data_IF_943629720428
#
_entry.id   IF_943629720428
#
_cell.length_a   1.000
_cell.length_b   1.000
_cell.length_c   1.000
_cell.angle_alpha   90.00
_cell.angle_beta   90.00
_cell.angle_gamma   90.00
#
_symmetry.space_group_name_H-M   'P 1'
#
loop_
_entity.id
_entity.type
_entity.pdbx_description
1 polymer ?
#
# COMPACT_ATOMS: atom_id res chain seq x y z
N UNK A 1 -18.50 -6.79 -10.47
CA UNK A 1 -17.39 -8.25 -10.90
C UNK A 1 -18.81 -9.64 -11.28
N UNK A 2 -19.61 -9.89 -10.19
CA UNK A 2 -20.24 -10.75 -10.69
C UNK A 2 -21.15 -10.87 -12.20
N UNK A 3 -21.54 -9.62 -12.22
CA UNK A 3 -22.58 -9.80 -13.68
C UNK A 3 -21.02 -9.84 -14.98
N UNK A 4 -20.31 -9.12 -14.86
CA UNK A 4 -19.14 -9.30 -15.70
C UNK A 4 -18.67 -10.88 -16.05
N UNK A 5 -18.44 -12.17 -14.83
CA UNK A 5 -18.11 -13.23 -14.85
C UNK A 5 -19.07 -13.92 -15.14
N UNK A 6 -20.69 -13.84 -15.22
CA UNK A 6 -21.50 -13.89 -15.98
C UNK A 6 -21.69 -14.29 -17.21
N UNK A 7 -21.42 -13.33 -17.73
CA UNK A 7 -21.09 -12.86 -19.36
C UNK A 7 -20.07 -13.93 -19.47
N UNK A 8 -18.68 -13.05 -18.89
CA UNK A 8 -17.33 -14.26 -19.41
C UNK A 8 -16.45 -14.63 -18.00
N UNK A 9 -16.86 -15.77 -17.78
CA UNK A 9 -15.72 -16.00 -17.05
C UNK A 9 -14.11 -15.93 -16.93
N UNK A 10 -13.92 -15.82 -17.95
CA UNK A 10 -12.05 -15.85 -18.33
C UNK A 10 -12.04 -14.28 -18.20
N UNK A 11 -12.93 -13.42 -18.16
CA UNK A 11 -12.55 -11.92 -18.19
C UNK A 11 -11.88 -11.72 -17.23
N UNK A 12 -10.52 -10.98 -17.41
CA UNK A 12 -9.47 -10.49 -16.41
C UNK A 12 -9.47 -9.12 -15.89
N UNK A 13 -10.13 -9.08 -14.55
CA UNK A 13 -10.36 -7.70 -14.22
C UNK A 13 -9.12 -7.55 -13.37
N UNK A 14 -8.95 -6.30 -13.28
CA UNK A 14 -7.91 -5.58 -12.25
C UNK A 14 -8.48 -4.45 -11.43
N UNK A 15 -8.50 -4.40 -10.06
CA UNK A 15 -8.49 -3.27 -9.08
C UNK A 15 -8.05 -2.44 -8.85
N UNK A 16 -8.56 -1.46 -8.66
CA UNK A 16 -7.60 -0.29 -7.94
C UNK A 16 -7.18 -0.55 -6.57
N UNK A 17 -6.01 0.43 -5.71
CA UNK A 17 -5.64 -0.02 -4.46
C UNK A 17 -6.74 0.10 -3.53
N UNK A 18 -7.94 0.88 -3.82
CA UNK A 18 -8.84 1.76 -3.00
C UNK A 18 -9.85 0.50 -2.57
N UNK A 19 -9.99 -0.40 -3.51
CA UNK A 19 -10.65 -1.67 -4.02
C UNK A 19 -10.07 -2.95 -3.07
N UNK A 20 -8.95 -2.57 -2.25
CA UNK A 20 -8.29 -3.79 -1.57
C UNK A 20 -9.32 -3.73 -0.23
N UNK A 21 -9.44 -4.79 0.01
CA UNK A 21 -10.25 -4.99 1.44
C UNK A 21 -10.81 -6.40 1.38
N UNK A 22 -10.69 -6.56 2.67
CA UNK A 22 -11.47 -7.62 3.43
C UNK A 22 -13.10 -8.10 3.07
N UNK A 23 -13.68 -6.53 2.77
CA UNK A 23 -14.95 -6.85 2.14
C UNK A 23 -15.15 -7.04 0.97
N UNK A 24 -14.18 -6.86 -0.23
CA UNK A 24 -14.63 -7.29 -0.93
C UNK A 24 -14.79 -9.04 -1.19
N UNK A 25 -13.49 -9.16 -0.67
CA UNK A 25 -13.54 -10.75 -0.64
C UNK A 25 -14.43 -11.38 -0.14
N UNK A 26 -15.50 -10.82 1.31
CA UNK A 26 -16.25 -11.35 1.97
C UNK A 26 -17.84 -10.87 0.87
N UNK A 27 -18.24 -10.05 0.36
CA UNK A 27 -19.41 -10.04 -0.52
C UNK A 27 -18.92 -10.55 -2.44
N UNK A 28 -17.38 -10.12 -2.47
CA UNK A 28 -17.49 -10.58 -3.98
C UNK A 28 -17.63 -12.48 -4.51
N UNK A 29 -17.39 -13.47 -3.15
CA UNK A 29 -16.67 -14.68 -3.07
C UNK A 29 -16.27 -15.30 -4.58
N UNK A 30 -16.24 -16.22 -4.42
CA UNK A 30 -15.92 -16.94 -6.34
C UNK A 30 -16.02 -15.72 -7.51
N UNK A 31 -16.11 -14.77 -7.63
CA UNK A 31 -16.62 -13.68 -8.55
C UNK A 31 -15.43 -12.88 -7.96
N UNK A 32 -14.88 -12.77 -7.47
CA UNK A 32 -13.33 -12.09 -7.38
C UNK A 32 -11.95 -12.53 -7.13
N UNK A 33 -12.66 -14.05 -7.43
CA UNK A 33 -10.70 -14.90 -7.52
C UNK A 33 -10.13 -14.08 -8.92
N UNK A 34 -9.07 -14.36 -8.86
CA UNK A 34 -8.04 -14.20 -10.16
C UNK A 34 -8.06 -12.34 -10.40
N UNK A 35 -8.91 -11.63 -9.12
CA UNK A 35 -8.68 -10.15 -9.39
C UNK A 35 -7.23 -9.52 -9.35
N UNK A 36 -6.97 -8.95 -9.71
CA UNK A 36 -4.89 -8.30 -9.51
C UNK A 36 -5.49 -7.10 -8.89
N UNK A 37 -4.80 -6.25 -8.09
CA UNK A 37 -4.52 -4.96 -7.26
C UNK A 37 -3.48 -4.78 -7.22
N UNK A 38 -2.80 -3.34 -7.52
CA UNK A 38 -1.90 -2.96 -7.63
C UNK A 38 -1.83 -2.21 -6.11
N UNK A 39 -1.10 -2.78 -5.24
CA UNK A 39 -1.07 -2.14 -4.12
C UNK A 39 -0.19 -1.33 -3.58
N UNK A 40 0.02 -0.10 -2.44
CA UNK A 40 1.36 -0.10 -1.74
C UNK A 40 1.17 -0.29 -0.43
N UNK A 41 0.69 -1.14 -0.18
CA UNK A 41 1.05 -1.81 1.23
C UNK A 41 0.52 -3.20 1.79
N UNK A 42 1.05 -3.99 1.52
CA UNK A 42 0.92 -5.53 1.76
C UNK A 42 1.22 -6.18 2.84
N UNK A 43 -0.13 -6.48 3.83
CA UNK A 43 0.42 -6.21 5.74
C UNK A 43 0.95 -8.06 5.47
N UNK A 44 1.09 -8.77 5.15
CA UNK A 44 1.40 -10.46 4.80
C UNK A 44 2.72 -10.23 4.18
N UNK A 45 3.28 -8.96 3.60
CA UNK A 45 4.53 -8.99 3.01
C UNK A 45 5.68 -9.69 4.14
N UNK A 46 6.81 -10.05 3.19
CA UNK A 46 8.04 -10.92 4.12
C UNK A 46 8.87 -9.39 4.44
N UNK A 47 8.89 -8.29 4.29
CA UNK A 47 9.48 -7.38 4.47
C UNK A 47 9.16 -7.51 6.50
N UNK A 48 10.66 -7.43 6.91
CA UNK A 48 10.65 -7.21 8.21
C UNK A 48 9.80 -5.75 9.09
N UNK A 49 10.23 -4.50 8.25
CA UNK A 49 9.61 -3.67 8.25
C UNK A 49 8.30 -3.48 8.67
N UNK A 50 7.33 -3.97 7.49
CA UNK A 50 6.19 -3.96 7.39
C UNK A 50 6.06 -5.16 8.78
N UNK A 51 6.84 -6.24 8.93
CA UNK A 51 5.39 -7.49 10.32
C UNK A 51 6.16 -6.80 11.22
N UNK A 52 7.00 -5.60 11.75
CA UNK A 52 7.28 -4.92 12.72
C UNK A 52 5.69 -3.99 13.26
N UNK A 53 5.48 -3.15 11.97
CA UNK A 53 4.89 -2.38 11.66
C UNK A 53 3.28 -2.86 12.04
N UNK A 54 3.12 -3.95 11.45
CA UNK A 54 1.53 -4.28 11.71
C UNK A 54 1.74 -4.89 13.29
N UNK A 55 2.45 -5.94 13.29
CA UNK A 55 3.11 -6.27 15.08
C UNK A 55 2.33 -5.56 15.82
N UNK A 56 3.11 -4.49 16.01
CA UNK A 56 3.03 -3.15 16.64
C UNK A 56 1.82 -2.16 16.77
N UNK A 57 1.00 -1.97 15.30
CA UNK A 57 -0.17 -1.79 15.02
C UNK A 57 -1.57 -2.82 15.95
N UNK A 58 -1.45 -3.95 15.36
CA UNK A 58 -2.20 -4.94 16.08
C UNK A 58 -2.30 -4.90 17.73
N UNK A 59 -1.45 -4.81 18.70
CA UNK A 59 -0.95 -4.67 20.01
C UNK A 59 -1.25 -3.93 20.13
N UNK A 60 -1.61 -2.52 19.83
CA UNK A 60 -1.68 -1.07 19.89
C UNK A 60 -3.49 -0.81 19.88
N UNK A 61 -3.60 -1.42 18.82
CA UNK A 61 -4.87 -1.05 18.23
C UNK A 61 -6.61 -2.21 18.21
N UNK A 62 -5.65 -3.46 18.53
CA UNK A 62 -6.91 -4.39 18.38
C UNK A 62 -7.18 -5.05 17.16
N UNK A 63 -6.27 -4.53 15.78
CA UNK A 63 -6.96 -4.63 14.55
C UNK A 63 -5.57 -4.39 13.62
N UNK A 64 -5.91 -5.25 12.20
CA UNK A 64 -5.03 -5.00 11.36
C UNK A 64 -4.55 -3.40 10.73
N UNK A 65 -3.48 -3.27 10.48
CA UNK A 65 -3.49 -1.43 9.79
C UNK A 65 -4.29 -2.20 8.30
N UNK A 66 -4.44 -1.03 7.37
CA UNK A 66 -4.94 -0.68 6.06
C UNK A 66 -3.66 -0.20 5.70
N UNK A 67 -3.59 -0.03 4.17
CA UNK A 67 -3.35 0.47 3.39
C UNK A 67 -3.31 1.86 3.85
N UNK A 68 -4.14 2.81 4.39
CA UNK A 68 -4.37 4.17 4.27
C UNK A 68 -4.14 4.67 5.91
N UNK A 69 -3.91 3.50 7.09
CA UNK A 69 -3.11 3.30 8.09
C UNK A 69 -1.83 3.54 7.59
N UNK A 70 -1.13 3.12 6.97
CA UNK A 70 0.65 2.39 6.94
C UNK A 70 0.86 3.96 5.97
N UNK A 71 0.17 4.33 5.27
CA UNK A 71 0.50 5.57 4.41
C UNK A 71 0.62 7.12 5.63
N UNK A 72 -0.30 6.71 6.47
CA UNK A 72 -0.46 7.71 7.30
C UNK A 72 0.83 7.58 8.28
N UNK A 73 1.27 6.18 8.65
CA UNK A 73 2.37 6.19 9.71
C UNK A 73 4.02 6.85 8.92
N UNK A 74 4.02 6.16 7.20
CA UNK A 74 5.08 7.09 6.47
C UNK A 74 4.50 8.22 6.41
N UNK A 75 3.60 9.07 6.18
CA UNK A 75 3.52 10.33 6.18
C UNK A 75 3.89 11.29 7.23
N UNK A 76 3.91 10.47 8.31
CA UNK A 76 4.07 11.07 9.85
C UNK A 76 5.62 10.74 9.87
N UNK A 77 6.09 9.92 9.61
CA UNK A 77 7.62 9.78 9.80
C UNK A 77 8.43 10.64 8.85
N UNK A 78 7.66 10.59 7.42
CA UNK A 78 8.40 11.88 6.47
C UNK A 78 8.64 13.14 7.35
N UNK A 79 7.46 13.47 7.84
CA UNK A 79 7.46 15.21 8.12
C UNK A 79 8.34 14.91 9.46
N UNK A 80 8.33 14.02 10.41
CA UNK A 80 9.19 14.18 11.28
C UNK A 80 10.25 13.77 11.35
N UNK A 81 11.00 13.17 10.18
CA UNK A 81 12.37 13.05 9.86
C UNK A 81 12.85 14.68 8.80
N UNK A 82 12.16 15.02 8.50
CA UNK A 82 12.21 16.69 7.89
C UNK A 82 13.14 17.57 9.00
N UNK A 83 11.59 17.72 10.29
CA UNK A 83 11.83 18.54 10.92
C UNK A 83 13.06 18.40 11.99
N UNK A 84 13.26 16.44 12.43
CA UNK A 84 14.85 16.57 13.16
C UNK A 84 16.00 16.54 12.46
N UNK A 85 15.86 16.95 11.08
CA UNK A 85 17.19 17.24 10.12
C UNK A 85 17.60 18.50 10.48
N UNK A 86 16.05 19.55 10.15
CA UNK A 86 16.16 21.10 10.18
C UNK A 86 16.00 21.49 11.94
N UNK A 87 15.81 20.83 12.87
CA UNK A 87 16.02 21.04 14.60
C UNK A 87 15.03 21.78 14.90
N UNK A 88 14.14 22.12 13.74
CA UNK A 88 12.75 23.18 13.68
C UNK A 88 11.93 23.09 12.96
N UNK A 89 10.64 22.92 13.04
CA UNK A 89 9.53 23.07 12.48
C UNK A 89 8.76 24.52 11.80
N UNK A 90 9.67 25.00 12.60
CA UNK A 90 9.28 26.91 12.97
C UNK A 90 9.10 27.54 10.85
N UNK A 91 9.92 27.16 10.29
CA UNK A 91 10.50 27.42 8.77
C UNK A 91 9.68 26.15 7.85
N UNK A 92 8.36 26.40 7.53
CA UNK A 92 7.72 26.04 6.85
C UNK A 92 8.07 25.52 5.36
N UNK A 93 8.47 26.40 4.96
CA UNK A 93 9.29 26.33 3.34
C UNK A 93 10.26 25.56 3.75
N UNK A 94 11.41 25.57 4.87
CA UNK A 94 12.73 24.71 5.10
C UNK A 94 12.21 23.12 4.72
N UNK A 95 11.16 23.17 5.69
CA UNK A 95 10.44 21.43 5.56
C UNK A 95 9.89 20.83 4.35
N UNK A 96 8.96 22.06 3.73
CA UNK A 96 8.94 21.39 2.12
C UNK A 96 9.87 21.22 1.61
N UNK A 97 10.90 21.67 1.58
CA UNK A 97 12.11 21.51 0.81
C UNK A 97 12.88 20.40 1.18
N UNK A 98 13.29 20.36 2.52
CA UNK A 98 13.54 18.99 3.24
C UNK A 98 12.91 17.51 2.51
N UNK A 99 11.47 17.57 2.72
CA UNK A 99 10.82 16.54 2.29
C UNK A 99 10.73 16.58 0.99
N UNK A 100 10.92 17.61 -0.31
CA UNK A 100 10.81 17.36 -1.88
C UNK A 100 12.52 16.54 -1.69
N UNK A 101 13.36 16.88 -0.84
CA UNK A 101 14.83 16.35 -1.54
C UNK A 101 14.69 14.84 -0.50
N UNK A 102 13.97 14.54 -0.08
CA UNK A 102 13.81 13.41 0.85
C UNK A 102 14.38 11.57 -0.08
N UNK A 103 14.42 10.61 0.54
CA UNK A 103 14.08 9.42 0.10
C UNK A 103 14.10 9.05 1.10
N UNK A 104 12.47 8.76 1.76
CA UNK A 104 12.22 7.96 3.13
C UNK A 104 11.84 6.53 2.34
N UNK A 105 12.59 5.67 3.41
CA UNK A 105 12.19 4.24 3.46
C UNK A 105 11.03 4.05 4.06
N UNK A 106 10.02 3.90 4.49
CA UNK A 106 8.54 3.24 4.87
C UNK A 106 8.54 2.05 4.74
N UNK A 107 7.11 2.09 5.67
CA UNK A 107 6.42 0.41 5.50
C UNK A 107 5.55 0.25 4.10
N UNK A 108 5.63 1.37 3.40
CA UNK A 108 4.66 1.66 2.12
C UNK A 108 5.67 1.77 1.11
N UNK A 109 7.12 1.26 1.58
CA UNK A 109 8.11 1.16 0.56
C UNK A 109 8.80 2.54 0.22
N UNK A 110 9.85 2.55 -0.51
CA UNK A 110 10.48 4.03 -0.77
C UNK A 110 9.67 4.69 -0.96
N UNK A 111 9.79 6.03 -0.82
CA UNK A 111 8.62 7.33 -1.21
C UNK A 111 9.77 8.67 -1.77
N UNK A 112 9.60 9.00 -2.61
CA UNK A 112 10.25 10.29 -3.44
C UNK A 112 9.42 11.04 -3.92
N UNK A 113 9.66 12.18 -3.95
CA UNK A 113 8.62 13.15 -4.61
C UNK A 113 9.83 13.72 -6.14
N UNK A 114 9.06 13.93 -7.13
CA UNK A 114 9.52 14.59 -8.27
C UNK A 114 9.43 16.22 -8.62
N UNK A 115 9.82 16.67 -9.06
CA UNK A 115 10.06 18.08 -9.44
C UNK A 115 8.49 18.85 -9.11
N UNK A 116 7.55 18.07 -9.41
CA UNK A 116 6.03 18.74 -9.52
C UNK A 116 5.82 18.73 -8.17
N UNK A 117 6.31 17.27 -7.08
CA UNK A 117 5.24 17.28 -5.60
C UNK A 117 4.88 15.80 -5.78
N UNK A 118 4.43 15.31 -6.82
CA UNK A 118 4.07 13.91 -7.12
C UNK A 118 4.93 12.60 -6.59
N UNK A 119 3.98 11.63 -5.74
CA UNK A 119 4.90 10.64 -5.14
C UNK A 119 5.33 9.80 -6.30
N UNK A 120 7.02 9.00 -6.44
CA UNK A 120 7.29 8.30 -7.12
C UNK A 120 7.34 7.27 -6.01
N UNK A 121 6.45 5.62 -6.43
CA UNK A 121 6.08 4.68 -5.83
C UNK A 121 6.33 3.18 -6.26
N UNK A 122 6.63 2.64 -5.91
CA UNK A 122 6.73 1.29 -6.13
C UNK A 122 5.36 0.74 -5.82
N UNK A 123 4.74 -0.45 -6.95
CA UNK A 123 3.84 -0.90 -6.19
C UNK A 123 3.54 -2.61 -5.93
N UNK A 124 3.30 -2.92 -5.51
CA UNK A 124 3.21 -4.33 -5.01
C UNK A 124 1.92 -5.14 -5.65
N UNK A 125 1.79 -6.09 -6.79
CA UNK A 125 0.96 -7.06 -7.21
C UNK A 125 0.25 -7.67 -6.15
N UNK A 126 -1.16 -7.98 -5.50
CA UNK A 126 -0.98 -8.75 -5.22
C UNK A 126 -2.67 -9.05 -6.28
N UNK A 127 -2.91 -10.49 -5.84
CA UNK A 127 -4.50 -10.82 -6.40
C UNK A 127 -5.17 -11.95 -5.29
N UNK A 128 -6.39 -12.53 -5.45
CA UNK A 128 -7.23 -12.97 -4.75
C UNK A 128 -7.16 -14.43 -5.40
N UNK A 129 -6.69 -15.50 -4.32
CA UNK A 129 -6.67 -17.00 -4.24
C UNK A 129 -7.52 -17.72 -3.50
N UNK A 130 -7.95 -18.74 -3.25
CA UNK A 130 -9.15 -19.04 -2.17
C UNK A 130 -9.41 -17.92 -1.65
N UNK A 131 -9.82 -16.74 -1.92
CA UNK A 131 -10.40 -16.23 -0.54
C UNK A 131 -9.58 -15.39 -0.15
N UNK A 132 -8.11 -15.73 -0.22
CA UNK A 132 -7.03 -14.16 0.46
C UNK A 132 -6.53 -13.48 -0.44
N UNK A 133 -5.75 -12.68 0.27
CA UNK A 133 -4.94 -11.32 -0.86
C UNK A 133 -3.34 -12.45 -0.51
N UNK A 134 -3.15 -13.01 -1.87
CA UNK A 134 -2.32 -13.63 -1.99
C UNK A 134 -1.09 -12.03 -2.86
N UNK A 135 0.29 -12.70 -2.67
CA UNK A 135 1.50 -11.84 -3.82
C UNK A 135 1.01 -12.36 -5.15
N UNK A 136 1.04 -11.54 -5.96
CA UNK A 136 1.05 -12.19 -7.53
C UNK A 136 2.56 -12.19 -7.86
N UNK A 137 2.65 -13.53 -8.38
CA UNK A 137 3.84 -13.90 -8.82
C UNK A 137 3.95 -13.35 -10.30
N UNK A 138 5.15 -12.78 -10.49
CA UNK A 138 5.53 -12.73 -11.97
C UNK A 138 5.34 -13.62 -12.76
N UNK A 139 4.02 -14.45 -12.93
CA UNK A 139 4.37 -15.51 -14.00
C UNK A 139 5.35 -15.31 -15.24
N UNK A 140 5.84 -16.11 -15.58
CA UNK A 140 6.38 -16.41 -16.77
C UNK A 140 5.56 -16.32 -18.08
N UNK A 141 5.78 -15.40 -18.61
CA UNK A 141 4.99 -15.25 -20.19
C UNK A 141 5.14 -16.35 -20.45
N UNK A 142 4.22 -17.24 -20.40
CA UNK A 142 4.18 -18.11 -21.65
C UNK A 142 3.30 -17.56 -22.43
#
# INVERSE_FOLDING_TARGET
MRQYKEINPDIRIVGFSNSYSEELIKLGGEAVEGVAFPVIFFSKSDDPKVQEFVKNFKTKFGSEPSALTAQAYDSAGIYFTAVEKLGSDQDSAAVRDAIAEMSYEGVTGTTKFDANGDVEKSFTKVTIKDGEFVLLESGSNE
#
